data_IF_605955596772
#
_entry.id   IF_605955596772
#
_cell.length_a   1.000
_cell.length_b   1.000
_cell.length_c   1.000
_cell.angle_alpha   90.00
_cell.angle_beta   90.00
_cell.angle_gamma   90.00
#
_symmetry.space_group_name_H-M   'P 1'
#
loop_
_entity.id
_entity.type
_entity.pdbx_description
1 polymer ?
#
# COMPACT_ATOMS: atom_id res chain seq x y z
N UNK A 1 -24.94 69.39 17.81
CA UNK A 1 -26.33 68.97 17.24
C UNK A 1 -25.98 69.42 15.64
N UNK A 2 -26.09 68.47 15.01
CA UNK A 2 -25.94 67.88 13.26
C UNK A 2 -25.17 69.35 12.21
N UNK A 3 -24.37 68.35 11.23
CA UNK A 3 -24.34 68.61 10.01
C UNK A 3 -23.10 69.32 9.38
N UNK A 4 -22.96 69.20 7.94
CA UNK A 4 -22.72 68.57 7.15
C UNK A 4 -21.87 68.44 5.91
N UNK A 5 -22.12 67.22 5.16
CA UNK A 5 -21.06 67.26 3.98
C UNK A 5 -21.81 65.43 3.87
N UNK A 6 -22.38 65.03 2.88
CA UNK A 6 -22.55 65.19 1.00
C UNK A 6 -21.39 65.34 0.44
N UNK A 7 -20.94 63.89 -1.05
CA UNK A 7 -22.22 63.72 -1.44
C UNK A 7 -21.89 62.17 -2.49
N UNK A 8 -22.64 61.95 -2.97
CA UNK A 8 -22.98 60.88 -3.84
C UNK A 8 -21.75 60.19 -4.74
N UNK A 9 -21.57 59.19 -5.12
CA UNK A 9 -21.38 58.60 -6.67
C UNK A 9 -21.51 56.90 -6.65
N UNK A 10 -22.67 56.26 -7.06
CA UNK A 10 -22.84 54.77 -7.62
C UNK A 10 -21.71 54.34 -8.74
N UNK A 11 -21.96 53.01 -8.43
CA UNK A 11 -22.00 52.16 -10.08
C UNK A 11 -21.78 50.64 -9.27
N UNK A 12 -21.63 50.15 -10.18
CA UNK A 12 -22.62 48.52 -9.51
C UNK A 12 -22.02 47.31 -10.33
N UNK A 13 -22.05 45.91 -9.96
CA UNK A 13 -20.62 45.31 -10.40
C UNK A 13 -21.62 44.55 -11.53
N UNK A 14 -20.72 44.70 -12.72
CA UNK A 14 -20.72 43.56 -13.49
C UNK A 14 -20.34 42.42 -12.98
N UNK A 15 -20.89 40.83 -13.35
CA UNK A 15 -21.29 40.54 -14.33
C UNK A 15 -20.24 39.33 -15.09
N UNK A 16 -20.61 38.13 -14.48
CA UNK A 16 -19.79 36.59 -15.46
C UNK A 16 -20.82 35.70 -15.73
N UNK A 17 -21.33 36.21 -16.62
CA UNK A 17 -21.56 35.38 -17.23
C UNK A 17 -20.63 34.28 -18.60
N UNK A 18 -21.67 33.21 -18.71
CA UNK A 18 -20.81 31.86 -20.11
C UNK A 18 -19.49 31.28 -19.13
N UNK A 19 -19.72 30.07 -19.39
CA UNK A 19 -19.20 29.29 -20.10
C UNK A 19 -19.98 27.93 -19.43
N UNK A 20 -20.95 27.24 -19.88
CA UNK A 20 -21.20 25.86 -20.35
C UNK A 20 -21.21 25.68 -21.67
N UNK A 21 -19.81 25.19 -21.48
CA UNK A 21 -19.43 24.00 -22.78
C UNK A 21 -19.65 22.54 -22.67
N UNK A 22 -20.86 22.33 -23.39
CA UNK A 22 -21.27 21.48 -23.90
C UNK A 22 -20.19 20.29 -24.79
N UNK A 23 -20.07 19.29 -24.51
CA UNK A 23 -18.97 18.57 -25.15
C UNK A 23 -19.86 17.02 -25.82
N UNK A 24 -20.80 17.58 -26.88
CA UNK A 24 -21.62 16.02 -27.17
C UNK A 24 -20.57 14.75 -28.07
N UNK A 25 -20.95 13.56 -27.60
CA UNK A 25 -20.26 12.48 -27.93
C UNK A 25 -20.45 12.58 -29.75
N UNK A 26 -19.61 12.68 -30.53
CA UNK A 26 -20.18 12.18 -32.05
C UNK A 26 -19.49 10.92 -32.27
N UNK A 27 -21.14 9.80 -32.54
CA UNK A 27 -20.92 8.57 -32.78
C UNK A 27 -20.16 8.66 -34.49
N UNK A 28 -19.62 7.51 -34.87
CA UNK A 28 -18.60 7.19 -35.79
C UNK A 28 -18.07 6.61 -36.48
N UNK A 29 -19.10 5.39 -37.05
CA UNK A 29 -18.79 3.89 -37.30
C UNK A 29 -17.27 3.56 -38.41
N UNK A 30 -16.87 2.51 -38.05
CA UNK A 30 -15.93 1.39 -38.82
C UNK A 30 -14.91 0.83 -38.55
N UNK A 31 -15.31 -0.56 -38.60
CA UNK A 31 -14.25 -1.17 -38.00
C UNK A 31 -14.07 -1.74 -39.66
N UNK A 32 -12.56 -2.52 -40.46
CA UNK A 32 -12.96 -3.63 -40.32
C UNK A 32 -11.96 -4.78 -40.02
N UNK A 33 -12.43 -5.95 -39.22
CA UNK A 33 -11.95 -7.61 -39.35
C UNK A 33 -10.62 -7.66 -38.75
N UNK A 34 -10.14 -8.73 -37.97
CA UNK A 34 -9.00 -9.70 -38.30
C UNK A 34 -9.43 -10.99 -39.47
N UNK A 35 -8.12 -10.77 -40.45
CA UNK A 35 -8.02 -11.81 -41.40
C UNK A 35 -7.45 -13.07 -40.92
N UNK A 36 -8.13 -13.77 -40.92
CA UNK A 36 -7.66 -15.41 -40.91
C UNK A 36 -8.11 -15.86 -42.25
N UNK A 37 -7.99 -17.38 -42.71
CA UNK A 37 -7.30 -18.68 -42.09
C UNK A 37 -6.52 -19.22 -42.79
N UNK A 38 -5.71 -20.48 -42.45
CA UNK A 38 -6.19 -22.02 -42.92
C UNK A 38 -4.86 -22.88 -43.07
N UNK A 39 -5.31 -23.95 -42.92
CA UNK A 39 -4.64 -25.41 -43.20
C UNK A 39 -4.19 -25.58 -41.47
N UNK A 40 -4.67 -26.88 -41.35
CA UNK A 40 -4.75 -28.25 -41.74
C UNK A 40 -3.18 -28.88 -40.56
N UNK A 41 -3.64 -29.77 -40.05
CA UNK A 41 -4.08 -31.42 -39.98
C UNK A 41 -4.35 -32.31 -38.76
N UNK A 42 -5.39 -33.04 -39.23
CA UNK A 42 -5.86 -33.93 -38.76
C UNK A 42 -5.13 -34.64 -36.98
N UNK A 43 -5.85 -35.29 -36.37
CA UNK A 43 -6.15 -36.17 -35.60
C UNK A 43 -4.94 -37.37 -35.59
N UNK A 44 -4.20 -37.35 -34.32
CA UNK A 44 -3.76 -39.22 -34.09
C UNK A 44 -3.95 -39.39 -32.75
N UNK A 45 -4.60 -40.28 -32.49
CA UNK A 45 -4.93 -41.32 -31.33
C UNK A 45 -3.59 -41.71 -30.55
N UNK A 46 -3.62 -42.23 -29.24
CA UNK A 46 -3.20 -43.24 -28.35
C UNK A 46 -1.76 -43.00 -28.25
N UNK A 47 -1.39 -42.80 -27.05
CA UNK A 47 -0.53 -44.13 -25.89
C UNK A 47 0.17 -43.33 -25.10
N UNK A 48 -0.35 -44.42 -24.05
CA UNK A 48 1.27 -44.41 -23.00
C UNK A 48 1.05 -43.52 -21.90
N UNK A 49 0.75 -43.76 -20.40
CA UNK A 49 1.43 -43.78 -19.39
C UNK A 49 2.69 -44.21 -19.61
N UNK A 50 4.05 -43.83 -18.35
CA UNK A 50 3.92 -44.43 -16.86
C UNK A 50 4.21 -43.52 -15.99
N UNK A 51 3.92 -44.16 -14.43
CA UNK A 51 4.35 -43.92 -13.26
C UNK A 51 6.08 -43.15 -12.92
N UNK A 52 6.11 -42.66 -12.60
CA UNK A 52 7.51 -42.41 -11.85
C UNK A 52 7.53 -42.17 -10.24
N UNK A 53 7.52 -43.46 -10.12
CA UNK A 53 7.57 -44.41 -8.25
C UNK A 53 9.59 -44.30 -8.27
N UNK A 54 9.85 -43.57 -7.43
CA UNK A 54 11.30 -43.89 -6.86
C UNK A 54 11.18 -44.30 -5.48
N UNK A 55 11.01 -45.25 -5.48
CA UNK A 55 11.31 -46.28 -4.28
C UNK A 55 12.81 -46.95 -4.51
N UNK A 56 13.39 -46.04 -3.46
CA UNK A 56 15.13 -46.54 -3.31
C UNK A 56 15.25 -47.19 -2.33
N UNK A 57 15.06 -48.42 -2.36
CA UNK A 57 15.21 -49.36 -1.47
C UNK A 57 17.02 -49.48 -0.35
N UNK A 58 17.11 -49.27 0.68
CA UNK A 58 18.44 -49.40 1.14
C UNK A 58 18.14 -50.07 2.41
N UNK A 59 18.93 -51.12 1.96
CA UNK A 59 18.76 -51.93 3.44
C UNK A 59 20.54 -51.85 4.39
N UNK A 60 20.45 -51.88 5.74
CA UNK A 60 21.38 -52.14 6.46
C UNK A 60 21.82 -51.28 7.22
N UNK A 61 21.89 -51.04 8.66
CA UNK A 61 22.27 -51.49 9.64
C UNK A 61 22.03 -50.94 11.04
N UNK A 62 22.14 -51.82 12.12
CA UNK A 62 22.06 -51.02 13.32
C UNK A 62 22.98 -50.54 14.27
N UNK A 63 22.17 -49.21 14.95
CA UNK A 63 23.20 -48.67 15.88
C UNK A 63 22.13 -47.87 16.27
N UNK A 64 21.66 -47.88 18.26
CA UNK A 64 20.52 -47.27 18.88
C UNK A 64 21.69 -45.94 18.72
N UNK A 65 21.38 -44.97 17.83
CA UNK A 65 21.68 -43.19 18.26
C UNK A 65 20.40 -43.06 18.90
N UNK A 66 19.97 -42.57 19.87
CA UNK A 66 18.97 -42.18 20.98
C UNK A 66 18.82 -41.06 19.76
N UNK A 67 17.69 -41.04 18.56
CA UNK A 67 16.75 -39.96 17.90
C UNK A 67 16.40 -38.92 18.93
N UNK A 68 16.36 -38.51 19.64
CA UNK A 68 15.82 -37.16 20.42
C UNK A 68 15.54 -36.64 18.94
N UNK A 69 14.13 -36.50 18.52
CA UNK A 69 13.14 -36.02 17.92
C UNK A 69 12.34 -34.76 18.42
N UNK A 70 12.93 -33.74 17.97
CA UNK A 70 12.77 -32.28 18.80
C UNK A 70 11.74 -32.29 17.74
N UNK A 71 11.01 -32.78 17.99
CA UNK A 71 9.25 -32.23 17.48
C UNK A 71 9.42 -31.02 17.66
N UNK A 72 9.94 -29.92 17.24
CA UNK A 72 9.42 -28.25 17.70
C UNK A 72 8.52 -28.16 16.54
N UNK A 73 7.33 -28.65 17.31
CA UNK A 73 5.94 -27.30 16.77
C UNK A 73 6.33 -26.39 16.04
N UNK A 74 6.41 -26.37 15.03
CA UNK A 74 6.92 -25.28 14.03
C UNK A 74 5.24 -23.98 14.45
N UNK A 75 4.86 -23.85 15.23
CA UNK A 75 4.10 -22.73 14.93
C UNK A 75 4.81 -21.56 13.79
N UNK A 76 3.66 -21.63 13.00
CA UNK A 76 4.62 -20.94 11.96
C UNK A 76 4.32 -19.51 12.06
N UNK A 77 5.53 -19.47 12.79
CA UNK A 77 6.43 -17.85 12.74
C UNK A 77 6.97 -17.36 11.72
N UNK A 78 6.78 -16.86 11.01
CA UNK A 78 7.19 -15.87 9.47
C UNK A 78 8.44 -15.86 9.81
N UNK A 79 10.03 -16.13 10.35
CA UNK A 79 11.02 -15.75 10.45
C UNK A 79 11.83 -15.27 9.67
N UNK A 80 11.41 -15.26 8.34
CA UNK A 80 12.29 -13.93 6.96
C UNK A 80 12.20 -12.55 7.91
N UNK A 81 13.52 -12.28 7.45
CA UNK A 81 13.68 -10.67 7.72
C UNK A 81 12.57 -9.73 7.29
N UNK A 82 12.17 -8.95 8.06
CA UNK A 82 11.27 -7.43 7.52
C UNK A 82 12.44 -6.73 6.39
N UNK A 83 11.96 -6.70 4.98
CA UNK A 83 12.43 -6.16 4.07
C UNK A 83 12.66 -4.84 4.31
N UNK A 84 13.83 -4.06 4.38
CA UNK A 84 14.25 -2.53 4.45
C UNK A 84 13.42 -1.86 3.42
N UNK A 85 12.57 -2.03 2.18
CA UNK A 85 12.19 -1.34 1.92
C UNK A 85 10.55 -1.23 1.25
N UNK A 86 9.79 -0.74 1.53
CA UNK A 86 8.06 -1.17 1.16
C UNK A 86 7.79 -1.44 -0.04
N UNK A 87 7.55 -2.72 0.17
CA UNK A 87 7.10 -2.67 -1.59
C UNK A 87 5.60 -4.27 -0.90
N UNK A 88 5.28 -4.80 -2.13
CA UNK A 88 4.39 -5.67 -2.15
C UNK A 88 4.60 -6.93 -0.90
N UNK A 89 3.88 -7.20 -0.29
CA UNK A 89 4.07 -8.52 0.53
C UNK A 89 5.09 -8.28 1.69
N UNK A 90 5.28 -6.96 2.20
CA UNK A 90 5.83 -6.45 3.43
C UNK A 90 5.10 -6.25 4.12
N UNK A 91 5.78 -6.68 5.35
CA UNK A 91 5.40 -6.79 6.73
C UNK A 91 5.65 -5.42 7.65
N UNK A 92 4.31 -4.64 8.19
CA UNK A 92 4.83 -3.26 8.55
C UNK A 92 4.35 -3.19 9.89
N UNK A 93 4.65 -2.23 10.42
CA UNK A 93 3.90 -1.85 11.72
C UNK A 93 3.56 -0.53 12.24
N UNK A 94 1.48 -0.98 12.28
CA UNK A 94 0.91 0.36 12.68
C UNK A 94 1.09 1.11 13.67
N UNK A 95 1.36 1.97 13.61
CA UNK A 95 1.99 3.02 14.92
C UNK A 95 0.84 3.98 15.16
N UNK A 96 -0.10 4.13 14.74
CA UNK A 96 -1.33 4.82 15.22
C UNK A 96 -1.97 3.61 16.66
N UNK A 97 -3.22 4.92 17.13
CA UNK A 97 -3.71 4.18 18.37
C UNK A 97 -5.06 3.80 17.84
N UNK A 98 -5.06 3.34 16.11
CA UNK A 98 -6.56 2.95 16.17
C UNK A 98 -6.92 0.99 16.44
N UNK A 99 -8.72 1.17 16.75
CA UNK A 99 -8.59 -0.09 17.30
C UNK A 99 -8.51 -1.31 15.93
N UNK A 100 -7.99 -0.94 14.60
CA UNK A 100 -7.27 -1.93 13.86
C UNK A 100 -5.97 -2.28 14.12
N UNK A 101 -4.74 -0.83 13.99
CA UNK A 101 -3.92 -1.28 14.89
C UNK A 101 -3.70 -2.22 15.84
N UNK A 102 -3.83 -1.76 16.88
CA UNK A 102 -3.79 -2.15 18.49
C UNK A 102 -4.38 -3.75 18.87
N UNK A 103 -5.24 -4.04 17.93
CA UNK A 103 -5.78 -5.40 17.87
C UNK A 103 -4.81 -6.14 17.49
N UNK A 104 -4.73 -7.31 18.54
CA UNK A 104 -4.01 -8.56 17.90
C UNK A 104 -4.43 -8.87 16.57
N UNK A 105 -3.88 -9.56 16.01
CA UNK A 105 -4.39 -11.11 14.76
C UNK A 105 -3.18 -11.82 14.45
N UNK A 106 -3.60 -12.74 14.26
CA UNK A 106 -3.02 -14.08 13.64
C UNK A 106 -1.77 -13.79 12.57
N UNK A 107 -2.59 -13.23 11.79
CA UNK A 107 -1.48 -12.36 10.27
C UNK A 107 -1.28 -11.11 10.93
N UNK A 108 0.38 -10.71 10.68
CA UNK A 108 0.77 -9.32 10.99
C UNK A 108 0.46 -9.10 9.54
N UNK A 109 0.09 -7.13 9.53
CA UNK A 109 -0.67 -6.19 8.52
C UNK A 109 0.60 -6.37 7.43
N UNK A 110 0.15 -6.88 5.78
CA UNK A 110 1.12 -6.57 4.75
C UNK A 110 0.37 -5.68 4.39
N UNK A 111 1.61 -5.16 3.21
CA UNK A 111 1.51 -3.95 1.93
C UNK A 111 1.00 -5.38 0.64
N UNK A 112 -0.36 -4.86 0.29
CA UNK A 112 -0.40 -5.38 -1.11
C UNK A 112 -0.06 -4.53 -2.52
N UNK A 113 -0.72 -3.50 -2.44
CA UNK A 113 0.15 -2.29 -3.25
C UNK A 113 0.41 -0.97 -3.15
N UNK A 114 1.55 -0.85 -3.68
CA UNK A 114 2.30 0.71 -3.28
C UNK A 114 1.40 1.49 -4.62
N UNK A 115 1.06 2.95 -4.17
CA UNK A 115 0.47 3.82 -5.60
C UNK A 115 1.79 5.06 -5.82
N UNK A 116 2.72 3.88 -6.47
CA UNK A 116 3.85 4.54 -7.22
C UNK A 116 3.74 3.63 -8.68
N UNK A 117 5.04 4.44 -9.32
CA UNK A 117 5.00 3.63 -11.01
C UNK A 117 6.08 2.72 -10.32
N UNK A 118 6.90 2.50 -10.04
CA UNK A 118 8.30 1.77 -9.30
C UNK A 118 8.48 0.98 -8.71
N UNK A 119 7.05 0.83 -7.80
CA UNK A 119 6.72 -0.41 -7.00
C UNK A 119 7.01 -0.39 -5.31
N UNK A 120 8.23 0.20 -5.36
CA UNK A 120 8.76 0.89 -3.83
C UNK A 120 8.55 1.78 -3.37
N UNK A 121 8.01 1.79 -2.23
CA UNK A 121 7.61 3.03 -1.19
C UNK A 121 8.83 3.67 -0.52
N UNK A 122 8.57 4.60 -0.70
CA UNK A 122 9.45 5.74 0.35
C UNK A 122 8.53 6.49 1.11
N UNK A 123 9.19 7.06 2.61
CA UNK A 123 8.54 8.26 2.96
C UNK A 123 7.75 8.90 2.33
N UNK A 124 6.01 9.34 2.95
CA UNK A 124 5.25 10.09 2.64
C UNK A 124 4.06 9.38 0.93
N UNK A 125 4.37 8.23 0.82
CA UNK A 125 4.09 7.67 -0.09
C UNK A 125 2.65 6.70 0.52
N UNK A 126 1.64 6.66 -0.10
CA UNK A 126 0.67 6.33 0.10
C UNK A 126 0.84 4.37 -0.23
N UNK A 127 0.24 3.57 0.51
CA UNK A 127 0.28 2.30 0.68
C UNK A 127 -1.26 1.78 0.82
N UNK A 128 -1.75 0.53 -0.16
CA UNK A 128 -2.81 -0.14 0.46
C UNK A 128 -2.16 -1.51 1.56
N UNK A 129 -2.79 -1.43 2.74
CA UNK A 129 -2.61 -2.43 3.40
C UNK A 129 -3.78 -3.62 3.86
N UNK A 130 -3.35 -4.62 3.90
CA UNK A 130 -3.78 -5.80 4.62
C UNK A 130 -3.63 -5.60 5.81
N UNK A 131 -5.53 -5.66 6.30
CA UNK A 131 -5.07 -5.41 8.14
C UNK A 131 -6.35 -6.45 8.73
N UNK A 132 -7.02 -7.25 9.45
CA UNK A 132 -7.39 -8.05 10.22
C UNK A 132 -8.48 -8.38 8.75
N UNK A 133 -7.43 -9.03 7.85
CA UNK A 133 -8.65 -9.65 6.58
C UNK A 133 -9.20 -8.41 5.76
N UNK A 134 -9.27 -6.99 6.45
CA UNK A 134 -9.65 -5.59 5.55
C UNK A 134 -8.74 -5.29 4.64
N UNK A 135 -8.88 -4.05 3.79
CA UNK A 135 -8.45 -3.80 2.70
C UNK A 135 -8.48 -2.04 3.56
N UNK A 136 -7.37 -1.74 3.61
CA UNK A 136 -7.03 0.20 4.09
C UNK A 136 -5.65 0.86 3.76
N UNK A 137 -6.17 1.97 3.28
CA UNK A 137 -5.08 2.80 2.83
C UNK A 137 -4.10 3.33 4.27
N UNK A 138 -2.92 3.62 3.75
CA UNK A 138 -1.62 4.05 4.56
C UNK A 138 -0.92 4.82 4.36
N UNK A 139 -0.56 5.29 5.51
CA UNK A 139 0.95 6.53 4.51
C UNK A 139 2.43 6.20 5.48
N UNK A 140 3.27 6.02 4.89
CA UNK A 140 4.63 5.34 5.18
C UNK A 140 5.35 6.66 5.80
N UNK A 141 5.69 5.83 7.06
CA UNK A 141 6.10 7.27 7.85
C UNK A 141 7.32 7.32 8.22
N UNK A 142 8.00 5.82 8.37
CA UNK A 142 9.62 5.53 8.22
C UNK A 142 9.71 4.13 7.58
N UNK A 143 10.60 3.72 7.06
CA UNK A 143 11.21 2.90 6.52
C UNK A 143 12.80 2.56 6.95
N UNK A 144 12.95 0.99 7.02
CA UNK A 144 14.33 0.66 7.67
C UNK A 144 15.46 0.89 6.54
N UNK A 145 14.97 1.47 5.09
CA UNK A 145 15.95 1.23 3.62
C UNK A 145 16.78 2.60 4.05
N UNK A 146 18.04 2.93 4.10
CA UNK A 146 18.89 3.83 4.12
C UNK A 146 18.35 4.78 3.03
N UNK A 147 17.72 6.20 3.47
CA UNK A 147 17.39 7.45 2.84
C UNK A 147 18.73 8.13 2.25
N UNK A 148 18.10 9.63 1.73
CA UNK A 148 18.87 10.15 0.97
C UNK A 148 19.61 11.17 2.45
N UNK A 149 20.84 11.43 2.53
CA UNK A 149 21.32 12.11 3.69
C UNK A 149 20.58 13.15 4.19
N UNK A 150 20.96 13.50 5.90
CA UNK A 150 20.02 14.28 6.36
C UNK A 150 18.37 13.97 6.37
N UNK A 151 18.45 12.67 6.13
CA UNK A 151 16.67 12.10 6.65
C UNK A 151 17.30 10.50 7.77
N UNK A 152 16.12 10.57 8.64
CA UNK A 152 16.16 9.86 9.79
C UNK A 152 15.68 8.62 9.01
N UNK A 153 16.59 7.41 9.66
CA UNK A 153 16.08 5.90 9.28
C UNK A 153 15.59 5.59 10.73
N UNK A 154 14.78 4.85 10.35
CA UNK A 154 14.14 3.81 11.75
C UNK A 154 14.59 2.26 11.29
N UNK A 155 13.87 1.63 12.67
CA UNK A 155 14.34 0.45 12.41
C UNK A 155 13.49 -0.21 12.03
N UNK A 156 12.34 0.04 12.35
CA UNK A 156 10.70 -0.74 11.78
C UNK A 156 10.21 0.39 11.38
N UNK A 157 9.75 -0.84 9.72
CA UNK A 157 8.63 0.27 8.89
C UNK A 157 7.57 0.35 9.61
N UNK A 158 7.09 1.88 9.55
CA UNK A 158 6.37 2.20 10.43
C UNK A 158 5.18 3.06 9.49
N UNK A 159 3.93 2.49 9.74
CA UNK A 159 3.10 3.32 8.86
C UNK A 159 1.61 3.70 9.82
N UNK A 160 1.01 4.46 9.51
CA UNK A 160 -0.45 5.37 9.95
C UNK A 160 -1.64 4.84 9.18
N UNK A 161 -2.45 4.53 9.52
CA UNK A 161 -3.34 4.16 8.58
C UNK A 161 -4.27 5.49 8.38
N UNK A 162 -5.02 5.36 7.18
CA UNK A 162 -5.92 6.67 6.21
C UNK A 162 -7.09 5.98 5.85
N UNK A 163 -7.81 7.00 5.85
CA UNK A 163 -9.49 6.62 5.13
C UNK A 163 -9.41 6.60 3.43
N UNK A 164 -9.95 6.44 2.74
CA UNK A 164 -9.96 6.68 1.86
C UNK A 164 -10.02 8.12 1.50
N UNK A 165 -10.40 8.99 2.50
CA UNK A 165 -10.53 10.48 2.00
C UNK A 165 -9.07 11.10 2.27
N UNK A 166 -8.14 10.49 3.05
CA UNK A 166 -7.01 10.82 2.93
C UNK A 166 -6.98 11.60 4.98
N UNK A 167 -7.86 11.36 5.23
CA UNK A 167 -8.16 11.40 6.81
C UNK A 167 -7.30 10.35 7.77
N UNK A 168 -6.72 10.35 8.48
CA UNK A 168 -6.09 9.56 9.44
C UNK A 168 -7.20 9.04 10.91
N UNK A 169 -7.10 7.40 10.67
CA UNK A 169 -8.02 6.53 11.15
C UNK A 169 -7.94 6.62 12.78
N UNK A 170 -6.60 6.56 13.09
CA UNK A 170 -6.20 7.04 14.78
C UNK A 170 -5.82 8.42 15.05
N UNK A 171 -6.30 8.73 16.20
CA UNK A 171 -6.42 9.73 16.72
C UNK A 171 -4.48 10.55 17.38
N UNK A 172 -4.33 9.99 17.70
CA UNK A 172 -2.54 10.08 18.09
C UNK A 172 -1.76 8.94 17.63
N UNK A 173 -0.68 9.58 17.14
CA UNK A 173 0.60 8.73 17.00
C UNK A 173 1.86 9.09 17.81
N UNK A 174 2.13 8.09 18.46
CA UNK A 174 3.37 8.37 19.94
C UNK A 174 4.50 8.48 19.33
N UNK A 175 4.62 7.66 18.14
CA UNK A 175 6.11 7.41 17.49
C UNK A 175 6.93 8.61 16.48
N UNK A 176 8.06 9.06 16.57
CA UNK A 176 8.66 10.39 16.15
C UNK A 176 8.48 10.04 14.83
N UNK A 177 7.65 11.36 14.13
CA UNK A 177 7.52 11.50 12.57
C UNK A 177 8.90 12.32 11.69
N UNK A 178 9.33 12.14 11.15
CA UNK A 178 10.23 12.21 9.75
C UNK A 178 9.82 14.08 9.64
N UNK A 179 10.40 15.22 10.06
CA UNK A 179 10.33 16.57 9.41
C UNK A 179 10.06 16.66 7.75
N UNK A 180 10.51 16.23 6.88
CA UNK A 180 10.54 15.82 5.92
C UNK A 180 8.97 15.22 5.12
N UNK A 181 8.29 14.93 6.20
CA UNK A 181 6.22 15.20 5.66
C UNK A 181 5.67 16.31 5.81
N UNK A 182 6.47 17.66 6.44
CA UNK A 182 6.10 18.51 6.90
C UNK A 182 6.19 19.63 5.52
N UNK A 183 6.74 18.57 4.11
CA UNK A 183 7.01 19.81 3.04
C UNK A 183 5.36 19.35 2.45
N UNK A 184 5.25 18.33 2.45
CA UNK A 184 3.63 17.95 1.99
C UNK A 184 2.39 18.21 3.06
N UNK A 185 2.65 19.92 3.22
CA UNK A 185 1.58 19.33 4.29
C UNK A 185 -0.40 19.85 3.98
N UNK A 186 -0.26 20.02 2.65
CA UNK A 186 -1.54 20.37 1.96
C UNK A 186 -2.27 19.16 2.36
N UNK A 187 -1.68 18.02 1.90
CA UNK A 187 -2.08 16.46 1.84
C UNK A 187 -2.26 15.62 3.53
N UNK A 188 -1.21 15.88 3.94
CA UNK A 188 -1.43 15.21 4.95
C UNK A 188 -1.81 16.04 6.52
N UNK A 189 -2.28 17.20 6.47
CA UNK A 189 -2.29 18.13 7.28
C UNK A 189 -2.72 17.74 8.62
N UNK A 190 -3.81 16.41 8.56
CA UNK A 190 -4.12 16.31 9.48
C UNK A 190 -3.69 15.37 10.53
N UNK A 191 -2.65 14.39 9.74
CA UNK A 191 -1.80 13.64 10.19
C UNK A 191 -0.73 14.11 11.04
N UNK A 192 -0.03 15.17 10.47
CA UNK A 192 0.71 16.01 11.18
C UNK A 192 0.55 16.52 12.24
N UNK A 193 -1.22 17.28 12.23
CA UNK A 193 -1.46 17.62 13.43
C UNK A 193 -1.73 16.59 14.91
N UNK A 194 -1.79 15.90 14.64
CA UNK A 194 -2.21 14.93 15.47
C UNK A 194 -0.40 13.87 16.14
N UNK A 195 0.60 14.42 14.92
CA UNK A 195 1.75 14.05 15.07
C UNK A 195 2.48 14.66 16.92
N UNK A 196 2.97 13.51 17.66
CA UNK A 196 3.29 14.53 18.91
C UNK A 196 5.13 15.12 18.77
N UNK A 197 5.86 13.81 17.94
CA UNK A 197 7.35 13.87 18.13
C UNK A 197 8.05 14.12 16.58
N UNK A 198 8.68 15.04 16.50
CA UNK A 198 9.45 15.04 15.27
C UNK A 198 10.87 14.71 14.98
N UNK A 199 11.55 14.13 14.07
CA UNK A 199 12.74 13.82 13.77
C UNK A 199 13.56 14.45 12.29
#
# INVERSE_FOLDING_TARGET
>A
RKARAHSQIAARPAGSDAQAQDYRPRGGEGGPGPVGPAAGYSRAAKAGLPSRDCMAFCTGLRGPFAQVSRALSQRCFSTTGSLSAIQKMTRVRVVDNSALGTTPYHRPPRCIHVYNKTGVGKVGDRILLAIRGQKKKALIVGHRMPGPRMTPRFDSNNVVLLEDNGNPVGTRIKTPIPSSLRQREGEFSKVLAIAQNFV
#
